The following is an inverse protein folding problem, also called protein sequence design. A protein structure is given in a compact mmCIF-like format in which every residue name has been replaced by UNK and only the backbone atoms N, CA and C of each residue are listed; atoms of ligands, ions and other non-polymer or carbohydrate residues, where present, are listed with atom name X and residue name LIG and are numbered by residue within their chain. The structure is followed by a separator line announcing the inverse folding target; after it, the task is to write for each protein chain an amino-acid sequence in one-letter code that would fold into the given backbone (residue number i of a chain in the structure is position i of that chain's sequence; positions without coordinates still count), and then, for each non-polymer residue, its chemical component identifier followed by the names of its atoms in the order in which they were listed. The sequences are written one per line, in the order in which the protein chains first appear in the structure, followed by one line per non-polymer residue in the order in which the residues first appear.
data_IF_445679705911
#
_entry.id   IF_445679705911
#
_cell.length_a   1.000
_cell.length_b   1.000
_cell.length_c   1.000
_cell.angle_alpha   90.00
_cell.angle_beta   90.00
_cell.angle_gamma   90.00
#
_symmetry.space_group_name_H-M   'P 1'
#
loop_
_entity.id
_entity.type
_entity.pdbx_description
1 polymer ?
#
# COMPACT_ATOMS: atom_id res chain seq x y z
N UNK A 1 9.98 -6.92 -12.42
CA UNK A 1 9.42 -6.25 -11.49
C UNK A 1 9.45 -5.00 -11.11
N UNK A 2 8.80 -3.74 -11.70
CA UNK A 2 9.09 -2.25 -11.01
C UNK A 2 8.11 -2.12 -9.89
N UNK A 3 8.87 -0.71 -9.46
CA UNK A 3 7.54 -0.37 -8.03
C UNK A 3 7.85 1.05 -8.16
N UNK A 4 6.95 1.25 -8.00
CA UNK A 4 6.88 3.13 -7.96
C UNK A 4 6.99 3.44 -6.46
N UNK A 5 7.62 4.58 -5.98
CA UNK A 5 7.58 5.29 -5.15
C UNK A 5 6.69 6.49 -4.77
N UNK A 6 5.89 6.11 -3.73
CA UNK A 6 5.11 7.18 -3.45
C UNK A 6 5.34 7.30 -1.85
N UNK A 7 4.80 9.13 -1.37
CA UNK A 7 4.86 9.59 0.15
C UNK A 7 3.32 9.66 0.28
N UNK A 8 3.29 9.11 1.24
CA UNK A 8 1.91 9.57 2.08
C UNK A 8 1.89 10.14 3.41
N UNK A 9 1.39 11.85 3.42
CA UNK A 9 1.58 12.68 5.12
C UNK A 9 0.02 12.62 5.35
N UNK A 10 -0.29 11.94 6.94
CA UNK A 10 -0.94 12.38 7.17
C UNK A 10 -0.87 13.57 8.14
N UNK A 11 -2.26 14.60 7.95
CA UNK A 11 -2.31 15.86 9.13
C UNK A 11 -4.01 15.63 9.50
N UNK A 12 -3.72 15.84 10.84
CA UNK A 12 -4.53 16.02 12.18
C UNK A 12 -4.96 17.76 12.22
N UNK A 13 -6.43 18.14 12.15
CA UNK A 13 -6.72 19.70 12.10
C UNK A 13 -7.79 19.71 13.28
N UNK A 14 -8.09 20.60 14.54
CA UNK A 14 -8.78 20.87 14.98
C UNK A 14 -9.42 21.89 14.11
N UNK A 15 -10.76 21.43 13.42
CA UNK A 15 -11.45 21.94 12.96
C UNK A 15 -12.97 22.15 13.39
N UNK A 16 -13.57 23.43 13.66
CA UNK A 16 -15.16 23.71 13.79
C UNK A 16 -16.19 22.95 13.16
N UNK A 17 -17.32 22.27 13.51
CA UNK A 17 -17.86 21.20 12.76
C UNK A 17 -18.80 21.83 11.82
N UNK A 18 -18.63 23.01 10.74
CA UNK A 18 -19.33 23.34 9.62
C UNK A 18 -18.76 22.96 8.30
N UNK A 19 -18.19 22.36 7.93
CA UNK A 19 -17.66 22.01 6.50
C UNK A 19 -18.35 20.49 6.17
N UNK A 20 -19.13 20.93 5.49
CA UNK A 20 -20.15 19.46 4.57
C UNK A 20 -18.98 18.48 3.56
N UNK A 21 -18.48 17.48 4.01
CA UNK A 21 -17.98 16.79 3.28
C UNK A 21 -18.16 15.73 1.78
N UNK A 22 -17.50 15.76 1.04
CA UNK A 22 -17.68 14.77 -0.53
C UNK A 22 -16.47 14.25 -0.18
N UNK A 23 -16.55 12.40 -0.63
CA UNK A 23 -15.33 12.08 -0.46
C UNK A 23 -14.93 12.39 -2.19
N UNK A 24 -14.03 13.56 -2.35
CA UNK A 24 -13.53 13.93 -3.73
C UNK A 24 -12.20 13.76 -3.32
N UNK A 25 -11.61 12.80 -4.13
CA UNK A 25 -10.24 12.52 -4.95
C UNK A 25 -10.18 13.34 -6.01
N UNK A 26 -9.23 14.83 -5.45
CA UNK A 26 -9.32 15.65 -6.40
C UNK A 26 -7.98 15.52 -7.20
N UNK A 27 -7.71 15.22 -8.44
CA UNK A 27 -6.58 15.07 -8.51
C UNK A 27 -6.05 15.95 -8.93
N UNK A 28 -5.56 16.53 -8.38
CA UNK A 28 -4.66 17.57 -8.99
C UNK A 28 -3.01 17.08 -9.84
N UNK A 29 -1.93 18.21 -10.49
CA UNK A 29 -0.95 17.61 -11.68
C UNK A 29 -0.17 16.68 -10.64
N UNK A 30 -0.22 17.09 -9.38
CA UNK A 30 0.99 16.57 -8.59
C UNK A 30 0.89 16.16 -7.33
N UNK A 31 -0.38 15.83 -6.94
CA UNK A 31 -0.85 14.92 -5.39
C UNK A 31 -2.25 14.67 -5.38
N UNK A 32 -2.26 13.56 -4.53
CA UNK A 32 -4.15 13.39 -4.65
C UNK A 32 -3.88 13.65 -3.25
N UNK A 33 -5.55 13.94 -2.64
CA UNK A 33 -5.55 14.29 -1.38
C UNK A 33 -7.07 13.20 -1.39
N UNK A 34 -7.27 12.91 -0.10
CA UNK A 34 -8.10 11.96 0.54
C UNK A 34 -8.44 12.81 2.01
N UNK A 35 -9.47 13.19 1.71
CA UNK A 35 -10.13 13.77 3.11
C UNK A 35 -10.82 13.03 3.84
N UNK A 36 -10.48 12.36 5.10
CA UNK A 36 -10.85 11.56 6.04
C UNK A 36 -11.63 12.13 6.84
N UNK A 37 -12.96 12.61 6.58
CA UNK A 37 -13.74 12.96 7.90
C UNK A 37 -14.52 12.14 7.93
N UNK A 38 -14.33 11.41 9.34
CA UNK A 38 -15.25 10.62 9.79
C UNK A 38 -16.83 10.87 10.00
N UNK A 39 -17.09 9.86 8.97
CA UNK A 39 -18.57 9.86 8.86
C UNK A 39 -20.30 9.47 10.11
N UNK A 40 -19.51 10.62 11.18
CA UNK A 40 -20.71 9.66 12.46
C UNK A 40 -20.91 10.88 13.13
N UNK A 41 -22.37 11.17 13.49
CA UNK A 41 -22.75 12.64 14.11
C UNK A 41 -22.10 12.72 15.70
N UNK A 42 -20.91 11.77 16.15
CA UNK A 42 -21.01 11.32 17.39
C UNK A 42 -19.47 11.37 17.72
N UNK A 43 -18.41 11.66 16.98
CA UNK A 43 -16.76 11.70 17.68
C UNK A 43 -16.24 12.88 17.90
N UNK A 44 -15.89 13.43 20.03
CA UNK A 44 -14.75 14.33 19.93
C UNK A 44 -13.45 14.09 18.91
N UNK A 45 -13.48 13.64 17.93
CA UNK A 45 -12.14 12.87 17.07
C UNK A 45 -11.55 14.44 16.20
N UNK A 46 -11.01 14.56 15.89
CA UNK A 46 -9.47 15.61 15.16
C UNK A 46 -9.94 14.76 13.75
N UNK A 47 -10.73 15.92 13.15
CA UNK A 47 -10.24 15.17 10.88
C UNK A 47 -9.21 15.71 10.99
N UNK A 48 -8.48 14.48 10.08
CA UNK A 48 -7.63 14.36 9.16
C UNK A 48 -7.52 14.07 7.74
N UNK A 49 -6.34 14.73 7.39
CA UNK A 49 -6.02 15.23 5.56
C UNK A 49 -5.39 14.25 5.41
N UNK A 50 -5.69 12.96 4.66
CA UNK A 50 -4.16 12.35 4.28
C UNK A 50 -3.97 12.68 2.40
N UNK A 51 -2.36 13.11 2.56
CA UNK A 51 -2.12 13.16 1.18
C UNK A 51 -0.92 12.41 0.62
N UNK A 52 -1.52 12.00 -0.46
CA UNK A 52 -0.73 11.48 -0.99
C UNK A 52 0.03 11.93 -2.65
N UNK A 53 1.31 11.91 -2.12
CA UNK A 53 2.25 12.60 -3.58
C UNK A 53 1.69 11.57 -5.00
N UNK A 54 2.32 12.30 -5.70
CA UNK A 54 2.76 11.20 -7.36
C UNK A 54 4.28 11.06 -6.82
N UNK A 55 4.45 9.57 -8.19
CA UNK A 55 5.81 8.69 -7.81
C UNK A 55 6.92 10.21 -8.45
N UNK A 56 7.00 10.52 -9.48
CA UNK A 56 7.96 12.07 -9.76
C UNK A 56 8.33 13.01 -9.03
N UNK A 57 6.94 13.31 -7.93
CA UNK A 57 7.60 14.17 -6.95
C UNK A 57 8.13 13.44 -5.59
N UNK A 58 7.72 11.84 -5.32
CA UNK A 58 8.91 11.26 -4.31
C UNK A 58 9.75 11.48 -4.96
N UNK A 59 10.34 10.59 -6.17
CA UNK A 59 11.70 10.50 -6.60
C UNK A 59 12.65 11.97 -6.53
N UNK A 60 11.89 13.43 -7.24
CA UNK A 60 12.60 14.75 -6.37
C UNK A 60 13.09 14.94 -5.49
N UNK A 61 12.38 14.18 -4.11
CA UNK A 61 12.19 14.44 -2.57
C UNK A 61 13.22 13.12 -2.05
N UNK A 62 13.61 12.71 -2.93
CA UNK A 62 14.16 11.33 -2.88
C UNK A 62 15.51 11.54 -1.06
N UNK A 63 16.25 12.54 -1.76
CA UNK A 63 17.57 13.12 -0.60
C UNK A 63 16.80 14.33 0.14
N UNK A 64 15.72 14.42 0.34
CA UNK A 64 15.64 15.21 1.27
C UNK A 64 14.53 14.90 2.73
N UNK A 65 15.06 15.30 4.32
CA UNK A 65 14.77 14.97 5.14
C UNK A 65 13.19 15.05 5.61
N UNK A 66 12.92 14.33 6.01
CA UNK A 66 11.48 14.00 6.63
C UNK A 66 10.54 15.53 6.66
N UNK A 67 11.56 16.66 7.79
CA UNK A 67 11.09 17.67 7.71
C UNK A 67 10.82 18.48 6.89
N UNK A 68 11.71 18.70 6.16
CA UNK A 68 11.38 19.14 4.60
C UNK A 68 10.56 18.95 3.75
N UNK A 69 10.44 17.45 3.99
CA UNK A 69 9.05 16.70 3.01
C UNK A 69 7.56 17.54 3.65
N UNK A 70 7.55 17.01 5.20
CA UNK A 70 6.32 17.69 5.83
C UNK A 70 6.56 19.28 5.51
N UNK A 71 7.34 19.93 5.62
CA UNK A 71 7.08 21.43 4.96
C UNK A 71 6.18 21.66 3.92
N UNK A 72 7.11 20.91 2.72
CA UNK A 72 6.49 20.81 1.18
C UNK A 72 5.08 20.93 1.04
N UNK A 73 5.14 19.96 2.18
CA UNK A 73 3.34 19.40 2.29
C UNK A 73 2.51 20.10 2.52
N UNK A 74 3.03 20.81 3.39
CA UNK A 74 1.99 21.77 4.44
C UNK A 74 2.00 23.19 3.40
N UNK A 75 2.71 23.58 3.00
CA UNK A 75 3.10 24.72 2.36
C UNK A 75 2.00 24.55 1.14
N UNK A 76 2.49 23.33 0.43
CA UNK A 76 1.29 23.01 -1.10
C UNK A 76 -0.66 22.79 -0.30
N UNK A 77 -0.68 22.10 0.95
CA UNK A 77 -2.14 22.28 0.84
C UNK A 77 -2.50 23.42 1.26
N UNK A 78 -1.38 24.80 1.95
CA UNK A 78 -1.93 25.79 2.49
C UNK A 78 -2.39 26.76 0.82
N UNK A 79 -1.61 26.47 0.31
CA UNK A 79 -2.03 27.16 -1.25
C UNK A 79 -3.06 26.61 -1.56
N UNK A 80 -3.34 25.23 -1.89
CA UNK A 80 -4.82 25.29 -2.08
C UNK A 80 -5.67 25.26 -1.09
N UNK A 81 -6.03 25.03 -0.17
CA UNK A 81 -6.53 25.19 1.18
C UNK A 81 -6.45 26.66 1.81
N UNK A 82 -5.87 27.43 1.85
CA UNK A 82 -5.52 28.84 2.46
C UNK A 82 -5.79 28.99 3.96
N UNK A 83 -7.57 28.63 3.89
CA UNK A 83 -8.26 28.68 5.35
C UNK A 83 -7.88 27.41 6.36
N UNK A 84 -7.24 26.67 5.78
CA UNK A 84 -6.83 25.50 6.78
C UNK A 84 -5.85 26.16 7.96
N UNK A 85 -6.36 25.74 9.09
CA UNK A 85 -5.51 25.98 10.33
C UNK A 85 -4.14 25.14 10.08
N UNK A 86 -3.23 25.19 11.08
CA UNK A 86 -2.57 24.63 11.43
C UNK A 86 -2.39 23.70 11.92
N UNK A 87 -1.55 22.13 11.19
CA UNK A 87 -1.90 20.72 11.70
C UNK A 87 -1.76 20.60 13.36
N UNK A 88 -2.53 20.62 13.89
CA UNK A 88 -2.44 20.11 15.39
C UNK A 88 -0.80 18.71 15.30
N UNK A 89 -1.37 17.91 14.54
CA UNK A 89 -0.07 16.50 14.14
C UNK A 89 0.52 16.27 12.76
N UNK A 90 1.17 16.03 12.42
CA UNK A 90 1.82 16.00 10.87
C UNK A 90 2.88 14.76 11.50
N UNK A 91 1.88 13.56 10.39
CA UNK A 91 3.31 12.45 10.42
C UNK A 91 3.57 12.27 8.44
N UNK A 92 4.77 11.99 8.23
CA UNK A 92 5.06 11.09 6.87
C UNK A 92 5.28 9.50 6.86
N UNK A 93 5.22 9.29 6.09
CA UNK A 93 5.25 7.87 5.49
C UNK A 93 5.68 8.29 4.11
N UNK A 94 7.21 7.47 3.98
CA UNK A 94 7.77 7.19 2.95
C UNK A 94 8.08 5.66 2.17
N UNK A 95 7.29 5.41 1.14
CA UNK A 95 7.27 3.91 0.50
C UNK A 95 7.95 4.16 -0.51
N UNK A 96 9.54 3.59 -0.74
CA UNK A 96 9.94 2.74 -1.74
C UNK A 96 9.46 2.38 -2.79
N UNK A 97 8.33 1.13 -2.67
CA UNK A 97 7.43 0.36 -3.19
C UNK A 97 6.41 0.47 -2.85
N UNK A 98 5.49 1.40 -3.41
CA UNK A 98 3.90 1.66 -2.97
C UNK A 98 3.52 1.27 -3.58
N UNK A 99 3.15 1.23 -5.29
CA UNK A 99 2.90 0.23 -6.19
C UNK A 99 3.20 -0.61 -7.28
N UNK A 100 2.81 -1.45 -7.49
CA UNK A 100 3.60 -2.72 -8.92
C UNK A 100 3.27 -1.78 -9.85
N UNK A 101 4.46 -1.48 -10.70
CA UNK A 101 3.97 -0.98 -11.76
C UNK A 101 4.04 -1.82 -13.11
N UNK A 102 4.76 -2.97 -13.01
CA UNK A 102 5.07 -3.94 -13.93
C UNK A 102 4.73 -5.54 -13.26
N UNK A 103 3.84 -6.54 -13.52
CA UNK A 103 3.61 -7.49 -12.67
C UNK A 103 4.77 -8.38 -13.01
N UNK A 104 4.85 -9.53 -12.82
CA UNK A 104 5.76 -10.66 -12.95
C UNK A 104 5.34 -11.29 -14.41
N UNK A 105 6.31 -11.72 -15.15
CA UNK A 105 5.87 -12.74 -16.61
C UNK A 105 4.30 -13.45 -15.97
N UNK A 106 3.49 -13.22 -17.26
CA UNK A 106 2.17 -14.35 -17.33
C UNK A 106 1.42 -13.93 -16.09
N UNK A 107 1.75 -13.93 -14.94
CA UNK A 107 0.85 -13.07 -13.63
C UNK A 107 0.58 -14.33 -13.22
N UNK A 108 1.45 -14.99 -12.65
CA UNK A 108 0.98 -16.85 -12.36
C UNK A 108 0.22 -16.61 -11.11
N UNK A 109 0.36 -15.87 -10.04
CA UNK A 109 -0.07 -15.87 -8.61
C UNK A 109 0.89 -16.34 -7.83
N UNK A 110 1.72 -17.08 -7.90
CA UNK A 110 3.29 -17.12 -7.61
C UNK A 110 4.33 -18.01 -7.98
N UNK A 111 5.83 -18.21 -7.42
CA UNK A 111 6.28 -18.91 -8.45
C UNK A 111 7.29 -19.73 -7.32
N UNK A 112 7.21 -20.96 -7.86
CA UNK A 112 7.97 -22.01 -7.26
C UNK A 112 9.29 -21.89 -7.25
N UNK A 113 9.88 -21.04 -6.01
CA UNK A 113 11.43 -21.17 -5.95
C UNK A 113 12.45 -22.13 -6.25
N UNK A 114 12.04 -23.37 -5.03
CA UNK A 114 12.57 -24.69 -4.79
C UNK A 114 11.66 -25.40 -4.25
N UNK A 115 11.75 -26.64 -4.97
CA UNK A 115 11.02 -27.60 -4.95
C UNK A 115 11.29 -28.92 -3.60
N UNK A 116 12.21 -28.81 -3.14
CA UNK A 116 12.53 -29.37 -1.61
C UNK A 116 13.91 -29.09 -1.05
N UNK A 117 13.55 -28.21 0.09
CA UNK A 117 12.29 -27.68 0.43
C UNK A 117 11.76 -26.74 0.29
N UNK A 118 10.23 -26.92 0.02
CA UNK A 118 9.01 -25.96 -0.89
C UNK A 118 9.68 -24.34 -0.08
N UNK A 119 9.59 -23.72 -1.50
CA UNK A 119 10.04 -21.92 -1.41
C UNK A 119 9.21 -21.43 -2.71
N UNK A 120 8.02 -20.89 -2.08
CA UNK A 120 7.12 -20.43 -3.14
C UNK A 120 7.15 -18.72 -2.65
N UNK A 121 7.25 -17.98 -3.80
CA UNK A 121 6.89 -16.64 -3.55
C UNK A 121 5.88 -16.53 -4.63
N UNK A 122 5.39 -15.41 -3.68
CA UNK A 122 4.00 -14.58 -4.09
C UNK A 122 3.36 -13.08 -3.15
N UNK A 123 2.54 -12.92 -3.68
CA UNK A 123 2.34 -11.31 -3.05
C UNK A 123 1.51 -10.97 -4.41
N UNK A 124 1.23 -9.41 -4.39
CA UNK A 124 0.67 -8.92 -5.83
C UNK A 124 1.72 -8.58 -6.61
N UNK A 125 2.75 -8.48 -6.62
CA UNK A 125 3.77 -8.54 -7.80
C UNK A 125 3.28 -9.45 -8.91
N UNK A 126 3.11 -10.87 -8.70
CA UNK A 126 2.76 -11.88 -9.12
C UNK A 126 1.21 -11.67 -10.27
N UNK A 127 0.33 -10.76 -9.56
CA UNK A 127 -1.49 -10.43 -9.59
C UNK A 127 -1.22 -8.86 -10.19
N UNK A 128 -1.48 -8.16 -9.53
CA UNK A 128 -1.66 -6.66 -9.27
C UNK A 128 -1.75 -6.23 -8.17
N UNK A 129 -1.41 -5.08 -7.89
CA UNK A 129 -1.18 -3.96 -6.55
C UNK A 129 -2.50 -3.64 -6.48
N UNK A 130 -3.28 -4.60 -5.99
CA UNK A 130 -4.93 -4.61 -5.19
C UNK A 130 -4.87 -5.29 -3.96
N UNK A 131 -5.98 -5.12 -3.41
CA UNK A 131 -6.41 -5.73 -2.13
C UNK A 131 -6.59 -7.33 -2.82
N UNK A 132 -7.46 -7.43 -3.80
CA UNK A 132 -7.95 -8.62 -4.68
C UNK A 132 -6.88 -9.24 -5.36
N UNK A 133 -5.73 -8.79 -5.95
CA UNK A 133 -4.40 -8.79 -6.17
C UNK A 133 -4.21 -10.32 -5.10
N UNK A 134 -3.84 -9.35 -3.83
CA UNK A 134 -3.38 -9.82 -2.72
C UNK A 134 -3.84 -11.70 -2.65
N UNK A 135 -5.11 -11.55 -2.41
CA UNK A 135 -5.99 -12.26 -2.25
C UNK A 135 -5.85 -14.02 -3.35
N UNK A 136 -5.88 -13.39 -4.37
CA UNK A 136 -5.81 -14.15 -5.46
C UNK A 136 -4.70 -14.89 -5.30
N UNK A 137 -3.45 -14.24 -4.70
CA UNK A 137 -2.10 -14.51 -5.17
C UNK A 137 -1.68 -15.51 -3.69
N UNK A 138 -2.41 -15.30 -2.32
CA UNK A 138 -3.05 -16.19 -1.83
C UNK A 138 -3.39 -17.22 -1.36
N UNK A 139 -4.58 -17.32 -2.18
CA UNK A 139 -5.48 -18.81 -2.75
C UNK A 139 -3.98 -19.31 -3.22
N UNK A 140 -3.54 -19.38 -4.45
CA UNK A 140 -3.02 -19.74 -5.51
C UNK A 140 -1.61 -20.48 -4.93
N UNK A 141 -0.77 -19.39 -3.95
CA UNK A 141 0.02 -20.22 -2.93
C UNK A 141 -0.05 -21.47 -2.41
N UNK A 142 -1.52 -21.45 -1.63
CA UNK A 142 -2.07 -22.67 -0.50
C UNK A 142 -2.35 -23.88 -1.59
N UNK A 143 -3.06 -23.45 -2.70
CA UNK A 143 -3.51 -24.47 -3.94
C UNK A 143 -1.86 -25.32 -4.26
N UNK A 144 -0.65 -24.56 -4.29
CA UNK A 144 0.50 -24.80 -4.68
C UNK A 144 1.27 -25.79 -3.99
N UNK A 145 1.30 -25.07 -2.33
CA UNK A 145 1.93 -25.95 -1.28
C UNK A 145 1.00 -27.19 -1.01
N UNK A 146 -0.37 -26.95 -1.17
CA UNK A 146 -1.11 -28.72 -0.93
C UNK A 146 -0.88 -29.87 -1.72
N UNK A 147 -0.45 -29.19 -3.32
CA UNK A 147 0.23 -30.38 -3.85
C UNK A 147 1.17 -31.18 -3.98
N UNK A 148 2.77 -30.29 -3.20
CA UNK A 148 3.80 -30.54 -2.74
C UNK A 148 3.80 -31.78 -1.36
N UNK A 149 2.67 -30.92 -0.35
CA UNK A 149 2.48 -31.83 0.69
C UNK A 149 1.71 -33.02 0.18
N UNK A 150 0.68 -33.69 -0.65
CA UNK A 150 0.30 -34.56 -1.13
C UNK A 150 1.62 -35.36 -1.76
N UNK A 151 1.95 -34.95 -2.20
CA UNK A 151 3.20 -35.61 -3.01
C UNK A 151 4.55 -35.85 -1.84
N UNK A 152 4.69 -35.15 -0.91
CA UNK A 152 5.37 -36.01 0.27
C UNK A 152 4.72 -37.35 0.96
N UNK A 153 3.13 -36.95 1.02
CA UNK A 153 3.01 -37.88 1.77
C UNK A 153 3.08 -39.48 0.86
N UNK A 154 2.55 -39.47 -0.39
CA UNK A 154 2.56 -40.09 -1.22
C UNK A 154 4.35 -41.01 -1.34
N UNK A 155 5.17 -40.90 -1.55
CA UNK A 155 6.50 -41.31 -1.28
C UNK A 155 6.47 -42.15 0.09
N UNK A 156 5.99 -41.64 1.73
CA UNK A 156 5.77 -42.34 3.09
C UNK A 156 5.32 -43.42 2.76
N UNK A 157 4.00 -43.69 1.49
CA UNK A 157 3.58 -45.23 1.89
C UNK A 157 4.38 -46.42 0.93
N UNK A 158 5.75 -46.55 0.29
CA UNK A 158 6.11 -47.10 -0.98
C UNK A 158 7.47 -48.03 -0.22
N UNK A 159 7.54 -47.65 0.67
CA UNK A 159 9.05 -48.33 1.39
C UNK A 159 8.40 -49.80 2.61
N UNK A 160 7.71 -50.02 2.00
CA UNK A 160 7.77 -51.64 2.82
C UNK A 160 9.09 -52.40 2.05
N UNK A 161 9.76 -52.74 2.76
CA UNK A 161 10.98 -53.75 2.48
C UNK A 161 10.49 -54.94 2.66
N UNK A 162 10.10 -55.32 1.36
CA UNK A 162 10.32 -57.45 1.22
C UNK A 162 11.63 -57.83 1.80
N UNK A 163 11.62 -58.08 2.72
CA UNK A 163 12.85 -59.18 3.32
C UNK A 163 12.18 -59.91 4.62
#
# INVERSE_FOLDING_TARGET
MLMDIMLFVVFLYNLPFSLFLFYCTVFLPRTKFCLDCFLLEQTKEVPGIILQSTTSFAEKCADLSEDEIKKLMIDHIKCLMPELPDPAFVKAFHWTYSMLTEPYVDTPGCVVIHDYPCLISGGDSYTESSFNGCITSAVIIVEELLKKVKFLKGHHHGRRRSS
#
